data_IF_328648978417
#
_entry.id   IF_328648978417
#
_cell.length_a   1.000
_cell.length_b   1.000
_cell.length_c   1.000
_cell.angle_alpha   90.00
_cell.angle_beta   90.00
_cell.angle_gamma   90.00
#
_symmetry.space_group_name_H-M   'P 1'
#
loop_
_entity.id
_entity.type
_entity.pdbx_description
1 polymer ?
#
# COMPACT_ATOMS: atom_id res chain seq x y z
N UNK A 1 4.90 -0.17 3.71
CA UNK A 1 5.24 -1.68 3.19
C UNK A 1 5.58 -2.17 4.96
N UNK A 2 5.81 -1.88 5.79
CA UNK A 2 5.88 -2.28 7.28
C UNK A 2 4.78 -2.91 7.78
N UNK A 3 3.59 -1.94 7.61
CA UNK A 3 2.36 -2.06 8.14
C UNK A 3 1.43 -3.01 7.71
N UNK A 4 1.77 -2.85 6.18
CA UNK A 4 1.32 -4.03 5.39
C UNK A 4 2.25 -5.31 5.62
N UNK A 5 2.84 -5.74 6.36
CA UNK A 5 3.64 -6.94 6.42
C UNK A 5 3.01 -7.22 7.67
N UNK A 6 2.72 -6.41 8.04
CA UNK A 6 2.06 -6.74 10.06
C UNK A 6 0.74 -7.46 9.92
N UNK A 7 0.04 -6.46 8.57
CA UNK A 7 -1.37 -6.89 8.65
C UNK A 7 -1.59 -8.00 8.05
N UNK A 8 -0.34 -8.27 6.90
CA UNK A 8 -0.23 -9.77 6.24
C UNK A 8 0.06 -11.25 7.26
N UNK A 9 0.05 -10.83 8.35
CA UNK A 9 0.81 -12.18 9.23
C UNK A 9 0.00 -13.25 9.39
N UNK A 10 0.56 -14.53 8.71
CA UNK A 10 -0.18 -15.74 9.06
C UNK A 10 -0.44 -16.05 10.46
N UNK A 11 -2.10 -16.50 10.34
CA UNK A 11 -1.48 -16.82 11.78
C UNK A 11 -0.60 -17.68 12.54
N UNK A 12 -0.19 -17.61 13.23
CA UNK A 12 1.22 -18.31 14.18
C UNK A 12 2.82 -18.01 13.56
N UNK A 13 2.61 -16.89 12.20
CA UNK A 13 4.36 -16.23 12.24
C UNK A 13 5.25 -15.60 12.97
N UNK A 14 4.35 -15.07 14.24
CA UNK A 14 4.73 -14.39 15.16
C UNK A 14 5.33 -13.13 14.20
N UNK A 15 6.56 -12.27 15.25
CA UNK A 15 6.84 -10.89 14.56
C UNK A 15 8.29 -10.87 13.48
N UNK A 16 8.57 -12.55 13.52
CA UNK A 16 9.45 -12.41 12.73
C UNK A 16 10.04 -12.15 11.52
N UNK A 17 8.85 -12.11 10.20
CA UNK A 17 9.02 -11.75 9.43
C UNK A 17 8.83 -10.27 9.18
N UNK A 18 7.42 -9.79 10.16
CA UNK A 18 7.61 -8.07 10.05
C UNK A 18 9.38 -7.52 10.61
N UNK A 19 9.89 -7.77 11.42
CA UNK A 19 11.15 -7.23 12.17
C UNK A 19 12.15 -7.81 10.82
N UNK A 20 12.11 -8.82 9.97
CA UNK A 20 13.01 -8.92 8.96
C UNK A 20 12.76 -8.05 7.91
N UNK A 21 11.80 -7.71 7.78
CA UNK A 21 11.07 -6.47 6.56
C UNK A 21 12.24 -5.23 7.79
N UNK A 22 11.93 -4.90 8.42
CA UNK A 22 12.32 -3.63 8.80
C UNK A 22 13.93 -3.39 8.73
N UNK A 23 14.35 -4.80 9.37
CA UNK A 23 15.65 -4.50 9.31
C UNK A 23 16.46 -4.40 7.71
N UNK A 24 15.92 -5.20 6.37
CA UNK A 24 16.10 -5.07 5.19
C UNK A 24 15.97 -3.60 4.64
N UNK A 25 14.58 -2.88 5.06
CA UNK A 25 13.75 -1.54 4.78
C UNK A 25 15.05 -0.74 5.76
N UNK A 26 15.60 -0.98 6.53
CA UNK A 26 16.34 -0.01 7.14
C UNK A 26 18.04 0.71 6.27
N UNK A 27 18.45 -0.51 6.17
CA UNK A 27 19.91 -0.61 4.87
C UNK A 27 19.09 0.08 3.51
N UNK A 28 17.56 0.02 2.99
CA UNK A 28 17.65 0.11 2.15
C UNK A 28 17.50 2.13 1.28
N UNK A 29 17.04 2.39 3.37
CA UNK A 29 16.85 3.92 2.90
C UNK A 29 18.04 4.26 3.52
N UNK A 30 18.82 3.81 4.33
CA UNK A 30 20.56 4.17 4.58
C UNK A 30 20.72 4.22 3.21
N UNK A 31 20.71 3.80 2.11
CA UNK A 31 21.61 3.60 0.99
C UNK A 31 22.63 2.29 0.98
N UNK A 32 22.38 1.55 2.09
CA UNK A 32 23.41 0.84 2.67
C UNK A 32 23.18 -0.47 1.99
N UNK A 33 24.72 -1.25 1.36
CA UNK A 33 24.67 -2.52 1.21
C UNK A 33 23.69 -3.50 2.40
N UNK A 34 22.80 -4.51 2.15
CA UNK A 34 21.92 -5.57 2.51
C UNK A 34 23.09 -6.47 2.85
N UNK A 35 23.40 -7.02 4.11
CA UNK A 35 24.57 -8.42 4.58
C UNK A 35 23.89 -9.57 3.72
N UNK A 36 24.67 -10.22 3.16
CA UNK A 36 24.33 -11.61 2.83
C UNK A 36 23.29 -12.60 4.04
N UNK A 37 23.95 -12.30 4.68
CA UNK A 37 23.40 -13.06 5.88
C UNK A 37 21.67 -12.97 6.29
N UNK A 38 21.90 -11.37 6.23
CA UNK A 38 20.08 -11.13 6.10
C UNK A 38 19.41 -11.24 4.63
N UNK A 39 20.58 -11.20 3.54
CA UNK A 39 19.70 -11.72 2.19
C UNK A 39 19.57 -13.07 2.25
N UNK A 40 20.19 -14.28 2.79
CA UNK A 40 19.78 -15.58 3.14
C UNK A 40 18.66 -15.69 4.01
N UNK A 41 18.67 -14.97 5.17
CA UNK A 41 17.45 -14.92 6.13
C UNK A 41 15.71 -14.57 5.13
N UNK A 42 15.91 -13.41 4.36
CA UNK A 42 14.78 -13.10 3.67
C UNK A 42 14.42 -13.90 2.74
N UNK A 43 14.99 -15.19 2.43
CA UNK A 43 14.43 -15.92 1.36
C UNK A 43 13.53 -16.37 0.74
N UNK A 44 12.74 -15.52 -0.60
CA UNK A 44 11.52 -16.20 -0.43
C UNK A 44 10.73 -14.77 -1.63
N UNK A 45 9.70 -15.08 -2.45
CA UNK A 45 9.32 -14.41 -3.57
C UNK A 45 8.32 -12.92 -2.72
N UNK A 46 8.62 -12.68 -1.21
CA UNK A 46 7.37 -11.84 -0.60
C UNK A 46 8.16 -11.11 0.39
N UNK A 47 7.45 -9.83 0.75
CA UNK A 47 7.73 -9.24 1.80
C UNK A 47 9.18 -8.82 1.54
N UNK A 48 9.97 -8.79 2.85
CA UNK A 48 11.81 -8.85 2.39
C UNK A 48 12.81 -9.56 1.64
N UNK A 49 12.19 -10.77 1.44
CA UNK A 49 13.01 -11.36 0.17
C UNK A 49 12.56 -10.44 -1.00
N UNK A 50 11.20 -9.94 -1.55
CA UNK A 50 11.10 -9.89 -2.50
C UNK A 50 12.07 -8.14 -2.62
N UNK A 51 12.70 -7.51 -2.06
CA UNK A 51 12.84 -6.61 -1.67
C UNK A 51 14.30 -6.67 -2.05
N UNK A 52 14.90 -7.60 -1.19
CA UNK A 52 16.29 -8.02 -1.47
C UNK A 52 17.34 -8.65 -2.62
N UNK A 53 15.89 -8.84 -3.54
CA UNK A 53 16.40 -9.28 -4.89
C UNK A 53 15.78 -8.23 -6.00
N UNK A 54 15.43 -7.22 -5.63
CA UNK A 54 15.33 -6.14 -6.27
C UNK A 54 16.41 -5.61 -7.03
N UNK A 55 16.49 -4.96 -8.28
CA UNK A 55 17.55 -4.19 -8.81
C UNK A 55 17.92 -2.92 -7.91
N UNK A 56 19.45 -2.05 -8.62
CA UNK A 56 19.69 -1.10 -7.67
C UNK A 56 19.16 0.03 -7.74
N UNK A 57 18.14 0.27 -9.30
CA UNK A 57 16.90 1.10 -9.65
C UNK A 57 15.87 1.21 -8.94
N UNK A 58 15.49 -0.05 -9.26
CA UNK A 58 13.94 -0.39 -8.24
C UNK A 58 14.56 0.08 -6.49
N UNK A 59 15.38 -0.03 -6.12
CA UNK A 59 15.54 0.25 -4.72
C UNK A 59 15.62 1.74 -4.46
N UNK A 60 16.13 2.24 -5.31
CA UNK A 60 16.90 4.11 -5.64
C UNK A 60 15.24 4.51 -5.62
N UNK A 61 14.51 3.71 -6.10
CA UNK A 61 13.27 3.96 -6.33
C UNK A 61 12.36 4.06 -5.27
N UNK A 62 12.38 2.98 -4.56
CA UNK A 62 11.67 2.58 -2.85
C UNK A 62 11.96 4.10 -2.01
N UNK A 63 13.02 3.96 -2.15
CA UNK A 63 13.69 5.13 -1.09
C UNK A 63 13.13 6.32 -1.59
N UNK A 64 13.26 6.83 -2.73
CA UNK A 64 12.25 8.11 -3.20
C UNK A 64 10.99 8.15 -2.50
N UNK A 65 10.07 7.11 -2.77
CA UNK A 65 8.80 6.89 -2.78
C UNK A 65 8.92 6.97 -0.98
N UNK A 66 9.73 6.35 -0.03
CA UNK A 66 9.48 6.19 1.21
C UNK A 66 9.78 7.74 1.91
N UNK A 67 11.13 8.21 1.33
CA UNK A 67 11.31 9.89 1.72
C UNK A 67 9.93 11.12 1.36
N UNK A 68 9.18 10.63 0.64
CA UNK A 68 8.20 10.89 0.43
C UNK A 68 6.91 11.38 1.33
N UNK A 69 6.80 12.30 2.03
CA UNK A 69 5.32 12.37 3.24
C UNK A 69 3.87 12.90 1.94
N UNK A 70 3.05 11.77 1.74
CA UNK A 70 1.91 11.87 1.19
C UNK A 70 0.99 12.68 1.68
N UNK A 71 0.85 12.89 2.49
CA UNK A 71 0.28 14.25 3.75
C UNK A 71 1.15 15.73 3.36
N UNK A 72 1.90 15.81 3.35
CA UNK A 72 2.36 16.94 2.85
C UNK A 72 2.76 17.70 1.05
N UNK A 73 2.53 16.31 0.86
CA UNK A 73 2.08 16.74 -0.92
C UNK A 73 0.94 16.86 -1.15
N UNK A 74 0.10 16.09 -0.77
CA UNK A 74 -1.33 16.06 -1.20
C UNK A 74 -2.29 17.56 -0.29
N UNK A 75 -1.65 18.02 0.62
CA UNK A 75 -1.54 19.26 1.17
C UNK A 75 -1.43 20.32 0.46
N UNK A 76 -0.67 20.19 -0.64
CA UNK A 76 0.11 21.00 -1.42
C UNK A 76 -0.95 21.71 -2.98
N UNK A 77 -1.79 20.09 -3.27
CA UNK A 77 -2.29 20.48 -4.24
C UNK A 77 -4.21 21.13 -4.27
N UNK A 78 -3.93 22.49 -4.94
CA UNK A 78 -4.93 23.44 -4.41
C UNK A 78 -6.31 23.09 -5.42
N UNK A 79 -6.05 22.16 -6.23
CA UNK A 79 -7.67 21.50 -6.86
C UNK A 79 -8.42 20.71 -6.07
N UNK A 80 -9.96 20.51 -6.69
CA UNK A 80 -10.54 19.60 -6.37
C UNK A 80 -9.64 17.89 -5.82
N UNK A 81 -10.05 17.15 -5.16
CA UNK A 81 -9.58 15.85 -4.98
C UNK A 81 -10.62 14.97 -4.60
N UNK A 82 -10.47 13.70 -5.23
CA UNK A 82 -10.90 12.35 -5.20
C UNK A 82 -10.01 11.50 -4.41
N UNK A 83 -10.50 11.11 -3.34
CA UNK A 83 -9.59 9.72 -2.61
C UNK A 83 -10.51 8.80 -2.22
N UNK A 84 -10.13 7.43 -3.12
CA UNK A 84 -11.07 6.44 -3.30
C UNK A 84 -9.87 5.30 -2.40
N UNK A 85 -10.99 3.94 -1.83
CA UNK A 85 -10.24 3.22 -0.94
C UNK A 85 -11.47 2.19 -0.30
N UNK A 86 -10.23 1.19 -1.02
CA UNK A 86 -11.53 -0.01 -0.47
C UNK A 86 -11.26 -0.70 1.10
N UNK A 87 -12.53 -0.87 1.74
CA UNK A 87 -12.53 -1.10 3.32
C UNK A 87 -11.70 -1.86 3.57
N UNK A 88 -11.49 -3.03 3.02
CA UNK A 88 -10.68 -4.39 2.74
C UNK A 88 -9.19 -4.31 2.70
N UNK A 89 -8.89 -3.37 2.31
CA UNK A 89 -7.48 -3.41 1.66
C UNK A 89 -6.31 -3.34 2.55
N UNK A 90 -5.76 -4.82 2.68
CA UNK A 90 -5.06 -5.12 3.43
C UNK A 90 -3.49 -4.54 3.48
N UNK A 91 -3.34 -4.12 1.76
CA UNK A 91 -2.08 -3.03 1.69
C UNK A 91 -1.79 -1.93 1.91
N UNK A 92 -2.97 -1.22 1.60
CA UNK A 92 -3.33 0.33 2.03
C UNK A 92 -4.82 0.09 3.28
N UNK A 93 -4.12 0.82 4.35
CA UNK A 93 -5.31 0.58 5.34
C UNK A 93 -5.98 1.92 5.17
N UNK A 94 -7.48 1.90 5.15
CA UNK A 94 -8.81 2.66 5.69
C UNK A 94 -8.11 4.09 5.83
N UNK A 95 -7.43 4.15 7.59
CA UNK A 95 -7.47 5.22 7.84
C UNK A 95 -5.67 5.99 7.10
N UNK A 96 -4.95 5.45 6.15
CA UNK A 96 -4.55 6.41 5.01
C UNK A 96 -5.35 7.29 4.42
N UNK A 97 -6.63 6.74 3.69
CA UNK A 97 -7.50 7.76 3.16
C UNK A 97 -8.04 8.96 4.32
N UNK A 98 -8.07 8.40 5.73
CA UNK A 98 -8.65 9.67 6.51
C UNK A 98 -7.13 10.50 7.01
N UNK A 99 -5.99 10.14 6.81
CA UNK A 99 -4.82 10.88 7.07
C UNK A 99 -4.62 11.88 5.50
N UNK A 100 -4.70 11.21 4.56
CA UNK A 100 -4.80 12.36 3.12
C UNK A 100 -6.25 13.34 3.53
N UNK A 101 -7.44 12.77 4.03
CA UNK A 101 -8.46 14.28 3.66
C UNK A 101 -7.92 15.06 4.94
N UNK A 102 -7.32 14.79 6.18
CA UNK A 102 -7.00 15.68 7.15
C UNK A 102 -5.88 16.52 6.80
N UNK A 103 -5.27 15.82 6.27
CA UNK A 103 -3.99 16.82 5.88
C UNK A 103 -4.06 17.40 4.47
N UNK A 104 -5.50 17.80 4.00
CA UNK A 104 -5.99 18.97 3.14
C UNK A 104 -6.68 20.15 3.59
N UNK A 105 -7.25 19.99 4.87
CA UNK A 105 -7.84 20.99 5.80
C UNK A 105 -9.24 21.42 5.28
N UNK A 106 -9.32 22.20 4.87
CA UNK A 106 -10.41 22.94 4.26
C UNK A 106 -10.62 22.98 3.07
N UNK A 107 -9.58 22.25 1.88
CA UNK A 107 -9.73 21.84 0.27
C UNK A 107 -10.72 20.85 -0.01
N UNK A 108 -11.70 21.50 -0.70
CA UNK A 108 -12.05 20.77 -2.08
C UNK A 108 -11.93 19.17 -1.76
N UNK A 109 -12.54 18.41 -0.88
CA UNK A 109 -11.79 17.07 -0.72
C UNK A 109 -12.94 16.04 -1.05
N UNK A 110 -13.40 15.01 -1.33
CA UNK A 110 -14.46 14.16 -1.74
C UNK A 110 -13.64 12.67 -1.11
N UNK A 111 -14.40 11.97 -0.25
CA UNK A 111 -13.70 10.54 0.25
C UNK A 111 -14.60 9.57 -0.15
N UNK A 112 -14.82 8.56 -0.86
CA UNK A 112 -15.06 6.99 -1.06
C UNK A 112 -15.04 5.96 -0.43
N UNK A 113 -15.15 5.73 0.63
CA UNK A 113 -14.73 4.15 1.00
C UNK A 113 -15.86 3.09 0.21
N UNK A 114 -15.19 2.51 -0.44
CA UNK A 114 -15.93 1.19 -0.91
C UNK A 114 -16.03 -0.04 -0.15
N UNK A 115 -17.41 -0.51 0.22
CA UNK A 115 -17.30 -1.86 1.01
C UNK A 115 -17.09 -3.18 0.48
N UNK A 116 -16.18 -3.98 1.42
CA UNK A 116 -15.84 -5.51 0.41
C UNK A 116 -14.83 -5.71 -0.65
N UNK A 117 -14.02 -3.88 -0.91
CA UNK A 117 -13.28 -4.27 -1.89
C UNK A 117 -11.83 -4.05 -1.67
N UNK A 118 -11.04 -5.05 -1.94
CA UNK A 118 -9.40 -5.07 -1.58
C UNK A 118 -8.97 -3.75 -2.13
N UNK A 119 -7.32 -3.70 -2.39
CA UNK A 119 -6.48 -3.11 -3.21
C UNK A 119 -6.60 -2.51 -4.33
N UNK A 120 -6.83 -3.87 -5.48
CA UNK A 120 -6.91 -3.63 -6.64
C UNK A 120 -8.57 -3.45 -7.11
N UNK A 121 -9.33 -2.93 -6.27
CA UNK A 121 -10.83 -2.74 -5.71
C UNK A 121 -11.84 -3.73 -6.64
N UNK A 122 -11.42 -4.75 -5.97
CA UNK A 122 -11.95 -6.35 -6.78
C UNK A 122 -13.17 -7.02 -5.26
N UNK A 123 -13.52 -7.74 -5.57
CA UNK A 123 -14.73 -8.12 -4.11
C UNK A 123 -13.85 -9.58 -3.61
N UNK A 124 -13.50 -9.40 -2.35
CA UNK A 124 -12.89 -10.55 -2.16
C UNK A 124 -13.79 -11.82 -1.86
N UNK A 125 -13.87 -12.73 -2.27
CA UNK A 125 -14.66 -13.55 -2.80
C UNK A 125 -14.81 -14.25 -1.02
N UNK A 126 -15.89 -14.97 -0.37
CA UNK A 126 -16.06 -16.10 0.81
C UNK A 126 -14.47 -16.24 1.21
N UNK A 127 -13.88 -16.65 1.84
CA UNK A 127 -12.97 -17.79 2.59
C UNK A 127 -11.50 -17.35 1.80
N UNK A 128 -11.07 -16.54 0.49
CA UNK A 128 -9.86 -16.79 -0.31
C UNK A 128 -8.84 -16.41 0.42
N UNK A 129 -7.73 -17.01 0.49
CA UNK A 129 -6.76 -16.67 1.24
C UNK A 129 -5.67 -15.57 0.44
N UNK A 130 -4.57 -15.11 1.22
CA UNK A 130 -3.91 -13.50 0.65
C UNK A 130 -3.17 -14.12 -0.70
N UNK A 131 -3.30 -15.01 -1.09
CA UNK A 131 -2.49 -15.67 -2.17
C UNK A 131 -3.38 -15.42 -3.03
N UNK A 132 -4.81 -15.72 -3.07
CA UNK A 132 -5.90 -15.85 -4.35
C UNK A 132 -6.38 -14.52 -4.16
N UNK A 133 -6.40 -13.43 -3.09
CA UNK A 133 -6.84 -12.34 -3.58
C UNK A 133 -5.40 -11.48 -3.89
N UNK A 134 -4.90 -11.58 -4.35
CA UNK A 134 -3.61 -11.13 -4.93
C UNK A 134 -3.58 -11.49 -6.56
N UNK A 135 -3.88 -12.74 -6.53
CA UNK A 135 -4.28 -13.47 -7.97
C UNK A 135 -5.49 -13.15 -8.47
N UNK A 136 -6.37 -12.25 -7.76
CA UNK A 136 -7.66 -11.92 -8.34
C UNK A 136 -7.60 -10.97 -9.63
N UNK A 137 -8.35 -12.07 -11.05
CA UNK A 137 -8.39 -11.54 -12.45
C UNK A 137 -9.58 -11.04 -12.28
N UNK A 138 -9.82 -10.28 -13.57
CA UNK A 138 -11.57 -9.72 -14.12
C UNK A 138 -11.58 -8.38 -13.65
N UNK A 139 -12.46 -7.54 -14.20
CA UNK A 139 -12.41 -6.22 -13.78
C UNK A 139 -12.33 -5.53 -12.34
N UNK A 140 -12.24 -4.24 -12.52
CA UNK A 140 -12.89 -3.19 -11.10
C UNK A 140 -14.03 -3.46 -11.16
N UNK A 141 -14.26 -2.93 -9.73
CA UNK A 141 -16.02 -3.12 -9.43
C UNK A 141 -16.51 -1.58 -10.15
N UNK A 142 -17.68 -2.00 -10.70
CA UNK A 142 -17.97 -0.51 -11.29
C UNK A 142 -18.55 0.53 -10.75
N UNK A 143 -18.56 0.69 -9.60
CA UNK A 143 -18.96 1.75 -8.27
C UNK A 143 -17.57 2.86 -8.41
N UNK A 144 -16.19 1.84 -8.71
CA UNK A 144 -15.48 2.68 -8.70
C UNK A 144 -15.33 3.86 -9.97
N UNK A 145 -15.51 3.56 -11.40
CA UNK A 145 -15.61 4.06 -12.10
C UNK A 145 -16.62 5.16 -12.33
N UNK A 146 -17.84 4.68 -11.93
CA UNK A 146 -18.50 5.71 -11.62
C UNK A 146 -18.54 6.75 -10.56
N UNK A 147 -18.10 6.59 -9.21
CA UNK A 147 -17.97 7.27 -8.22
C UNK A 147 -16.54 8.35 -8.99
N UNK A 148 -15.92 8.10 -9.99
CA UNK A 148 -14.70 8.76 -10.37
C UNK A 148 -15.36 9.83 -11.31
N UNK A 149 -16.60 9.11 -12.36
CA UNK A 149 -17.10 9.90 -13.64
C UNK A 149 -17.98 10.68 -12.58
N UNK A 150 -19.15 10.45 -11.60
CA UNK A 150 -19.52 11.61 -10.87
C UNK A 150 -18.39 12.88 -10.07
N UNK A 151 -17.76 12.50 -9.60
CA UNK A 151 -16.52 13.28 -8.89
C UNK A 151 -16.05 14.25 -10.13
N UNK A 152 -15.94 13.48 -11.69
CA UNK A 152 -15.61 14.40 -12.99
C UNK A 152 -16.36 15.60 -13.87
N UNK A 153 -17.57 14.91 -13.42
CA UNK A 153 -18.42 16.11 -14.12
C UNK A 153 -19.09 16.71 -13.12
N UNK A 154 -19.03 16.91 -11.55
CA UNK A 154 -19.12 17.86 -10.48
C UNK A 154 -17.97 18.92 -10.86
N UNK A 155 -16.58 19.10 -11.08
CA UNK A 155 -16.07 19.82 -11.35
C UNK A 155 -16.52 20.92 -12.44
#
# INVERSE_FOLDING_TARGET
MIEQARNMQLPGAGDGPALLLEKVVAHIRNNEPIPDDLRKQAAGPFGAGALVNMPPDALAYMRDCDATDPVATIAGVDRPVLIIQGDTDSSVPVHHAEKLRAGRGSKSTTVRIFDGLQHMYKPIPPGASPQEIFGLTGPTDPRVAEAIDEFVRGL
#
